data_IF_369888612020
#
_entry.id   IF_369888612020
#
_cell.length_a   1.000
_cell.length_b   1.000
_cell.length_c   1.000
_cell.angle_alpha   90.00
_cell.angle_beta   90.00
_cell.angle_gamma   90.00
#
_symmetry.space_group_name_H-M   'P 1'
#
loop_
_entity.id
_entity.type
_entity.pdbx_description
1 polymer ?
#
# COMPACT_ATOMS: atom_id res chain seq x y z
N UNK A 1 -33.25 -9.67 14.27
CA UNK A 1 -31.61 -9.54 14.48
C UNK A 1 -30.85 -10.56 13.58
N UNK A 2 -30.41 -10.68 12.71
CA UNK A 2 -29.87 -12.12 11.97
C UNK A 2 -28.03 -12.14 12.90
N UNK A 3 -28.36 -13.39 13.47
CA UNK A 3 -26.84 -13.53 14.51
C UNK A 3 -25.73 -13.81 13.52
N UNK A 4 -25.08 -12.92 12.97
CA UNK A 4 -23.39 -13.01 12.30
C UNK A 4 -22.82 -14.10 13.06
N UNK A 5 -22.79 -15.24 12.50
CA UNK A 5 -21.78 -16.03 13.19
C UNK A 5 -20.08 -15.46 13.26
N UNK A 6 -19.59 -15.74 14.53
CA UNK A 6 -18.53 -15.83 14.56
C UNK A 6 -17.35 -16.25 13.69
N UNK A 7 -17.83 -17.45 12.98
CA UNK A 7 -17.31 -17.89 12.33
C UNK A 7 -17.28 -17.52 10.43
N UNK A 8 -18.16 -16.84 10.53
CA UNK A 8 -18.54 -16.11 9.37
C UNK A 8 -17.39 -14.94 9.04
N UNK A 9 -17.06 -14.40 10.36
CA UNK A 9 -16.40 -13.29 10.38
C UNK A 9 -14.60 -13.46 10.14
N UNK A 10 -14.86 -14.71 10.78
CA UNK A 10 -13.36 -15.72 10.59
C UNK A 10 -13.08 -15.41 9.02
N UNK A 11 -13.72 -16.13 8.10
CA UNK A 11 -13.77 -16.77 6.93
C UNK A 11 -13.50 -15.25 6.22
N UNK A 12 -14.37 -14.30 6.41
CA UNK A 12 -13.82 -12.87 5.21
C UNK A 12 -12.55 -12.61 5.60
N UNK A 13 -12.03 -12.30 6.36
CA UNK A 13 -10.44 -12.21 6.86
C UNK A 13 -9.38 -12.74 6.27
N UNK A 14 -9.97 -14.06 6.10
CA UNK A 14 -8.27 -14.80 5.71
C UNK A 14 -8.29 -14.89 4.26
N UNK A 15 -9.38 -14.37 3.71
CA UNK A 15 -9.44 -14.72 1.78
C UNK A 15 -9.00 -13.55 1.65
N UNK A 16 -9.23 -12.39 2.19
CA UNK A 16 -8.53 -10.81 1.91
C UNK A 16 -7.20 -10.70 2.09
N UNK A 17 -6.27 -11.71 2.74
CA UNK A 17 -4.88 -11.65 2.98
C UNK A 17 -4.48 -12.75 1.98
N UNK A 18 -5.05 -13.43 1.31
CA UNK A 18 -4.56 -14.63 0.28
C UNK A 18 -4.62 -13.63 -1.31
N UNK A 19 -5.40 -12.88 -1.23
CA UNK A 19 -5.72 -11.97 -2.49
C UNK A 19 -4.44 -10.70 -2.72
N UNK A 20 -4.27 -10.03 -1.61
CA UNK A 20 -3.26 -8.98 -0.94
C UNK A 20 -1.95 -9.99 -1.53
N UNK A 21 -1.47 -10.83 -0.58
CA UNK A 21 -0.48 -11.45 -0.83
C UNK A 21 -0.26 -12.09 -2.51
N UNK A 22 -1.04 -12.50 -3.18
CA UNK A 22 -0.98 -13.21 -4.64
C UNK A 22 -0.81 -11.62 -5.77
N UNK A 23 -1.47 -10.44 -5.05
CA UNK A 23 -0.86 -9.53 -5.63
C UNK A 23 0.32 -9.12 -5.74
N UNK A 24 0.81 -9.32 -4.45
CA UNK A 24 2.39 -8.64 -4.37
C UNK A 24 3.14 -9.61 -4.64
N UNK A 25 2.69 -11.00 -4.74
CA UNK A 25 3.82 -11.70 -5.74
C UNK A 25 3.74 -11.33 -6.55
N UNK A 26 2.56 -11.21 -7.28
CA UNK A 26 2.76 -10.80 -8.84
C UNK A 26 3.33 -9.57 -9.23
N UNK A 27 3.21 -8.57 -8.78
CA UNK A 27 3.76 -7.01 -9.11
C UNK A 27 5.55 -7.66 -8.45
N UNK A 28 5.38 -8.00 -7.39
CA UNK A 28 7.00 -8.02 -7.26
C UNK A 28 7.73 -9.16 -8.22
N UNK A 29 6.96 -10.15 -8.68
CA UNK A 29 7.73 -10.75 -10.15
C UNK A 29 7.69 -9.99 -11.12
N UNK A 30 7.04 -9.34 -11.46
CA UNK A 30 6.71 -8.35 -12.99
C UNK A 30 8.00 -6.72 -12.89
N UNK A 31 8.58 -6.71 -11.48
CA UNK A 31 9.40 -5.85 -11.12
C UNK A 31 10.83 -6.61 -11.32
N UNK A 32 10.79 -7.89 -11.66
CA UNK A 32 11.79 -8.75 -11.04
C UNK A 32 12.11 -8.86 -9.57
N UNK A 33 11.60 -8.94 -9.18
CA UNK A 33 11.87 -8.30 -7.43
C UNK A 33 11.69 -9.74 -6.76
N UNK A 34 12.04 -9.71 -5.25
CA UNK A 34 11.41 -10.72 -4.45
C UNK A 34 10.66 -10.53 -3.67
N UNK A 35 9.88 -11.42 -2.82
CA UNK A 35 9.23 -10.96 -1.63
C UNK A 35 9.92 -11.34 -0.35
N UNK A 36 10.10 -10.87 0.14
CA UNK A 36 10.83 -10.68 1.78
C UNK A 36 9.43 -10.61 2.70
N UNK A 37 9.69 -11.88 3.97
CA UNK A 37 8.83 -11.76 4.91
C UNK A 37 9.29 -10.26 6.39
N UNK A 38 10.30 -10.47 6.29
CA UNK A 38 10.57 -8.96 6.93
C UNK A 38 11.59 -8.06 6.38
N UNK A 39 11.29 -7.17 7.00
CA UNK A 39 12.19 -5.54 6.68
C UNK A 39 12.52 -4.95 7.58
N UNK A 40 13.29 -4.43 7.44
CA UNK A 40 14.73 -3.80 8.81
C UNK A 40 14.28 -2.03 7.74
N UNK A 41 13.28 -1.16 8.85
CA UNK A 41 13.32 0.28 8.14
C UNK A 41 14.75 1.28 8.47
N UNK A 42 15.01 1.21 7.52
CA UNK A 42 16.48 1.78 7.06
C UNK A 42 16.57 2.99 8.22
N UNK A 43 15.64 3.95 8.50
CA UNK A 43 15.51 5.29 9.65
C UNK A 43 15.68 4.69 10.56
N UNK A 44 13.94 4.06 10.98
CA UNK A 44 13.52 4.18 12.26
C UNK A 44 14.28 2.81 12.88
N UNK A 45 14.70 1.98 12.06
CA UNK A 45 15.29 0.73 12.62
C UNK A 45 14.45 -0.50 13.09
N UNK A 46 13.08 0.05 13.34
CA UNK A 46 11.88 -0.56 12.95
C UNK A 46 11.76 -2.45 12.27
N UNK A 47 11.43 -3.00 12.79
CA UNK A 47 11.45 -4.31 12.38
C UNK A 47 10.16 -4.87 11.69
N UNK A 48 9.48 -5.08 10.42
CA UNK A 48 8.61 -4.98 9.89
C UNK A 48 8.47 -6.60 9.61
N UNK A 49 7.58 -7.11 10.31
CA UNK A 49 7.02 -8.79 9.99
C UNK A 49 6.17 -9.10 9.01
N UNK A 50 5.91 -8.65 7.80
CA UNK A 50 4.94 -8.89 7.09
C UNK A 50 5.72 -9.06 5.69
N UNK A 51 4.92 -9.39 4.38
CA UNK A 51 5.62 -9.55 3.57
C UNK A 51 5.65 -8.28 2.20
N UNK A 52 6.75 -8.18 1.69
CA UNK A 52 7.29 -6.48 1.72
C UNK A 52 7.55 -7.21 -0.24
N UNK A 53 7.19 -6.60 -1.26
CA UNK A 53 8.48 -6.46 -2.51
C UNK A 53 9.76 -5.55 -1.97
N UNK A 54 10.59 -6.47 -2.47
CA UNK A 54 11.87 -5.71 -2.71
C UNK A 54 12.64 -5.64 -3.88
N UNK A 55 12.68 -4.59 -4.94
CA UNK A 55 13.58 -4.55 -6.10
C UNK A 55 14.73 -3.44 -6.36
N UNK A 56 15.55 -3.86 -7.06
CA UNK A 56 16.14 -2.85 -7.65
C UNK A 56 15.39 -2.05 -9.28
N UNK A 57 15.65 -0.83 -9.12
CA UNK A 57 15.15 0.22 -10.42
C UNK A 57 16.10 -0.01 -11.13
N UNK A 58 15.76 0.57 -12.16
CA UNK A 58 16.71 0.72 -13.38
C UNK A 58 17.93 1.52 -13.10
N UNK A 59 18.41 2.07 -12.00
CA UNK A 59 19.31 2.75 -11.48
C UNK A 59 20.25 2.18 -10.48
N UNK A 60 19.79 0.62 -10.13
CA UNK A 60 20.32 -0.24 -9.78
C UNK A 60 20.40 0.23 -7.98
N UNK A 61 18.92 0.78 -7.84
CA UNK A 61 18.81 1.43 -6.06
C UNK A 61 17.75 0.22 -5.59
N UNK A 62 17.80 -0.24 -4.64
CA UNK A 62 16.74 -1.01 -3.90
C UNK A 62 15.79 -0.44 -3.39
N UNK A 63 14.42 -0.53 -4.18
CA UNK A 63 13.00 0.24 -3.61
C UNK A 63 12.41 -1.44 -2.84
N UNK A 64 11.49 -0.63 -2.14
CA UNK A 64 10.14 -1.69 -1.63
C UNK A 64 9.45 -1.03 -1.57
N UNK A 65 8.21 -2.07 -1.61
CA UNK A 65 6.90 -1.50 -1.20
C UNK A 65 5.92 -2.79 -0.23
N UNK A 66 4.87 -2.55 0.24
CA UNK A 66 4.06 -3.75 0.37
C UNK A 66 2.40 -3.69 -0.02
N UNK A 67 2.50 -2.99 -0.71
CA UNK A 67 0.81 -2.74 -1.19
C UNK A 67 -0.05 -1.94 -0.35
N UNK A 68 -1.59 -2.47 -1.03
CA UNK A 68 -2.31 -1.95 -0.35
C UNK A 68 -2.38 -2.76 1.22
N UNK A 69 -2.19 -1.68 2.63
CA UNK A 69 -2.51 -2.38 3.70
C UNK A 69 -3.48 -2.03 4.50
N UNK A 70 -4.09 -2.53 4.71
CA UNK A 70 -5.85 -2.56 5.57
C UNK A 70 -7.08 -2.94 4.58
N UNK A 71 -8.69 -2.78 4.95
CA UNK A 71 -9.58 -2.52 4.34
C UNK A 71 -9.61 -1.59 3.16
N UNK A 72 -10.03 -2.02 2.20
CA UNK A 72 -10.44 -1.66 1.16
C UNK A 72 -11.75 -2.12 0.35
N UNK A 73 -12.48 -2.40 1.02
CA UNK A 73 -13.89 -2.70 0.46
C UNK A 73 -14.35 -3.27 -0.79
N UNK A 74 -13.48 -4.45 -0.84
CA UNK A 74 -13.23 -5.00 -2.55
C UNK A 74 -13.23 -4.13 -3.23
N UNK A 75 -12.50 -3.53 -3.53
CA UNK A 75 -12.04 -2.30 -4.44
C UNK A 75 -10.35 -2.79 -4.66
N UNK A 76 -9.67 -4.00 -3.78
CA UNK A 76 -7.98 -4.00 -3.98
C UNK A 76 -7.30 -4.17 -5.35
N UNK A 77 -8.25 -4.76 -6.51
CA UNK A 77 -7.54 -4.17 -7.68
C UNK A 77 -7.54 -3.29 -8.09
N UNK A 78 -8.56 -2.44 -7.78
CA UNK A 78 -8.47 -1.42 -8.08
C UNK A 78 -7.49 -0.18 -7.75
N UNK A 79 -7.39 -0.42 -6.33
CA UNK A 79 -6.26 0.24 -5.89
C UNK A 79 -5.14 -0.15 -5.21
N UNK A 80 -4.70 -1.06 -6.00
CA UNK A 80 -3.11 -1.36 -5.44
C UNK A 80 -2.20 -0.57 -6.57
N UNK A 81 -1.97 -0.31 -8.01
CA UNK A 81 -0.99 0.17 -7.83
C UNK A 81 -1.04 1.49 -7.35
N UNK A 82 -1.98 2.24 -6.31
CA UNK A 82 -1.79 3.57 -5.82
C UNK A 82 -1.48 3.27 -4.73
N UNK A 83 -1.60 2.24 -3.78
CA UNK A 83 -0.86 1.95 -2.94
C UNK A 83 0.27 1.30 -3.31
N UNK A 84 1.11 0.94 -3.82
CA UNK A 84 2.28 0.70 -4.42
C UNK A 84 3.33 2.06 -4.42
N UNK A 85 2.26 3.08 -5.48
CA UNK A 85 2.79 4.63 -5.80
C UNK A 85 3.08 5.59 -4.47
N UNK A 86 2.08 5.53 -3.83
CA UNK A 86 2.05 5.71 -2.58
C UNK A 86 3.71 5.41 -1.49
N UNK A 87 3.37 3.79 -1.22
CA UNK A 87 4.69 3.12 -0.93
C UNK A 87 6.03 3.32 -0.99
N UNK A 88 6.14 3.80 -2.68
CA UNK A 88 7.16 4.38 -2.91
C UNK A 88 7.39 5.66 -2.62
N UNK A 89 6.55 6.51 -2.79
CA UNK A 89 6.58 8.44 -2.08
C UNK A 89 6.92 8.10 -1.00
N UNK A 90 6.51 7.62 -0.30
CA UNK A 90 6.56 7.78 1.34
C UNK A 90 8.22 7.47 1.93
N UNK A 91 8.97 6.44 0.53
CA UNK A 91 10.34 6.07 1.49
C UNK A 91 11.31 6.86 0.61
N UNK A 92 10.78 7.49 -0.55
CA UNK A 92 11.78 7.86 -1.56
C UNK A 92 11.80 9.34 -1.83
N UNK A 93 10.70 9.81 -1.86
CA UNK A 93 10.80 11.11 -1.94
C UNK A 93 11.19 12.21 -1.39
N UNK A 94 10.71 12.03 0.08
CA UNK A 94 11.47 12.88 0.75
C UNK A 94 12.74 13.52 0.99
N UNK A 95 13.38 12.63 0.43
CA UNK A 95 14.47 12.75 0.37
C UNK A 95 14.80 13.08 -1.00
N UNK A 96 14.52 12.81 -2.17
CA UNK A 96 15.03 13.17 -3.40
C UNK A 96 14.36 14.70 -3.76
N UNK A 97 13.02 14.72 -3.48
CA UNK A 97 12.12 15.68 -4.08
C UNK A 97 11.50 16.50 -3.26
N UNK A 98 11.91 16.11 -1.78
CA UNK A 98 11.24 17.04 -0.71
C UNK A 98 9.85 17.37 -0.51
N UNK A 99 9.48 15.78 -0.76
CA UNK A 99 7.76 16.02 -0.96
C UNK A 99 7.46 15.61 0.52
N UNK A 100 6.86 16.16 1.36
CA UNK A 100 5.72 15.71 2.73
C UNK A 100 4.85 14.60 2.63
N UNK A 101 4.45 13.97 3.26
CA UNK A 101 3.92 13.09 3.92
C UNK A 101 2.46 13.68 3.36
N UNK A 102 2.21 14.85 3.14
CA UNK A 102 0.67 14.97 2.62
C UNK A 102 0.63 15.11 1.26
N UNK A 103 1.59 15.34 0.93
CA UNK A 103 2.12 15.36 -0.82
C UNK A 103 1.83 13.93 -1.27
N UNK A 104 2.18 13.01 -0.86
CA UNK A 104 2.29 11.75 -0.88
C UNK A 104 0.73 11.27 -0.90
N UNK A 105 0.22 11.49 0.34
CA UNK A 105 -1.62 11.13 0.69
C UNK A 105 -2.31 12.07 -0.07
N UNK A 106 -2.46 12.88 -0.48
CA UNK A 106 -3.08 13.99 -1.64
C UNK A 106 -3.51 12.96 -3.27
N UNK A 107 -1.55 12.63 -3.83
CA UNK A 107 -2.13 12.27 -4.65
C UNK A 107 -2.45 10.77 -4.84
N UNK A 108 -2.03 9.84 -3.30
CA UNK A 108 -2.80 8.42 -3.35
C UNK A 108 -4.18 8.57 -3.45
N UNK A 109 -4.72 9.57 -2.50
CA UNK A 109 -6.23 9.66 -2.90
C UNK A 109 -6.82 10.27 -3.93
N UNK A 110 -6.17 10.87 -4.77
CA UNK A 110 -6.64 11.04 -6.60
C UNK A 110 -6.50 10.31 -7.26
N UNK A 111 -5.57 9.55 -7.04
CA UNK A 111 -5.32 8.29 -7.59
C UNK A 111 -6.56 7.13 -7.41
N UNK A 112 -6.79 7.09 -6.12
CA UNK A 112 -7.75 6.48 -5.62
C UNK A 112 -9.20 6.66 -6.49
N UNK A 113 -9.67 8.07 -6.05
CA UNK A 113 -10.78 8.66 -6.38
C UNK A 113 -10.76 8.82 -7.84
N UNK A 114 -10.05 8.50 -8.87
CA UNK A 114 -9.62 8.17 -10.19
C UNK A 114 -10.48 6.92 -10.48
N UNK A 115 -9.84 5.92 -9.88
CA UNK A 115 -10.08 4.61 -9.96
C UNK A 115 -11.41 4.01 -10.19
N UNK A 116 -12.16 4.90 -9.11
CA UNK A 116 -13.32 4.63 -8.93
C UNK A 116 -14.40 5.06 -10.07
N UNK A 117 -14.14 5.44 -10.82
CA UNK A 117 -15.12 5.45 -12.10
C UNK A 117 -15.12 3.97 -13.10
N UNK A 118 -14.02 3.35 -12.48
CA UNK A 118 -14.07 1.61 -13.55
C UNK A 118 -14.86 1.00 -12.86
N UNK A 119 -15.38 1.37 -11.30
CA UNK A 119 -16.13 0.65 -10.50
C UNK A 119 -17.21 -0.25 -10.56
N UNK A 120 -18.18 -1.10 -10.05
CA UNK A 120 -19.16 -1.68 -10.30
C UNK A 120 -20.19 -0.78 -9.40
N UNK A 121 -20.04 0.22 -8.56
CA UNK A 121 -20.34 1.33 -7.70
C UNK A 121 -19.28 2.10 -7.34
N UNK A 122 -19.45 3.00 -7.92
CA UNK A 122 -18.45 4.56 -8.09
C UNK A 122 -18.63 4.96 -6.55
N UNK A 123 -19.88 5.04 -6.11
CA UNK A 123 -20.15 6.21 -5.18
C UNK A 123 -19.63 5.41 -3.85
N UNK A 124 -19.71 3.38 -3.40
CA UNK A 124 -19.17 2.65 -2.30
C UNK A 124 -17.46 2.51 -3.00
N UNK A 125 -17.11 2.59 -3.86
CA UNK A 125 -15.70 3.09 -4.41
C UNK A 125 -14.93 4.05 -3.56
N UNK A 126 -16.18 5.32 -3.65
CA UNK A 126 -15.37 6.70 -3.52
C UNK A 126 -15.37 6.94 -1.95
N UNK A 127 -16.17 6.05 -1.10
CA UNK A 127 -16.41 5.78 0.06
C UNK A 127 -14.86 5.64 0.70
N UNK A 128 -14.90 4.43 0.09
CA UNK A 128 -13.81 3.62 0.61
C UNK A 128 -12.85 4.12 0.52
N UNK A 129 -12.40 4.78 -0.83
CA UNK A 129 -11.24 5.42 -0.78
C UNK A 129 -10.18 7.01 0.05
N UNK A 130 -11.74 7.56 0.62
CA UNK A 130 -11.79 8.17 1.50
C UNK A 130 -11.58 7.82 2.66
N UNK A 131 -11.47 6.64 3.16
CA UNK A 131 -11.44 6.01 4.50
C UNK A 131 -10.12 5.57 4.23
N UNK A 132 -9.47 5.12 3.43
CA UNK A 132 -7.90 4.67 3.03
C UNK A 132 -7.22 5.94 2.96
N UNK A 133 -8.13 7.20 2.33
CA UNK A 133 -7.41 8.29 2.65
C UNK A 133 -6.95 8.93 4.27
N UNK A 134 -7.98 8.56 4.87
CA UNK A 134 -8.14 9.11 6.60
C UNK A 134 -6.87 7.95 6.97
N UNK A 135 -6.89 6.78 7.36
CA UNK A 135 -6.13 5.97 7.37
C UNK A 135 -5.07 6.32 7.46
N UNK A 136 -4.15 6.59 6.79
CA UNK A 136 -3.04 6.79 5.92
C UNK A 136 -2.87 8.54 6.61
N UNK A 137 -3.34 9.67 6.61
CA UNK A 137 -3.20 10.49 7.37
C UNK A 137 -3.39 10.34 8.86
N UNK A 138 -3.95 9.67 9.36
CA UNK A 138 -3.97 9.16 11.22
C UNK A 138 -2.83 8.64 11.53
N UNK A 139 -2.32 7.11 10.55
CA UNK A 139 -1.39 5.98 11.06
C UNK A 139 -0.01 6.31 10.06
N UNK A 140 0.16 7.26 8.90
CA UNK A 140 0.85 6.64 7.90
C UNK A 140 2.61 7.43 8.33
N UNK A 141 2.65 8.09 9.44
CA UNK A 141 3.54 8.77 10.22
C UNK A 141 4.71 7.29 10.34
N UNK A 142 4.23 6.61 10.85
CA UNK A 142 5.15 5.17 10.60
C UNK A 142 5.65 4.94 9.32
N UNK A 143 5.34 4.83 8.18
CA UNK A 143 5.75 4.10 7.41
C UNK A 143 6.37 5.11 6.50
N UNK A 144 6.10 6.71 6.66
CA UNK A 144 6.36 8.01 5.80
C UNK A 144 7.95 7.93 6.83
N UNK A 145 8.38 7.60 8.03
CA UNK A 145 9.78 7.60 8.71
C UNK A 145 9.62 6.01 8.69
N UNK A 146 9.84 4.83 7.54
CA UNK A 146 10.46 3.61 7.64
C UNK A 146 12.01 4.18 6.66
N UNK A 147 11.74 4.45 5.86
CA UNK A 147 13.06 4.59 4.63
C UNK A 147 13.16 6.09 4.52
N UNK A 148 14.29 6.16 4.22
CA UNK A 148 15.28 7.96 3.78
C UNK A 148 16.16 7.51 3.06
N UNK A 149 16.07 7.19 1.95
CA UNK A 149 17.09 7.12 0.46
C UNK A 149 16.76 8.10 -0.45
N UNK A 150 17.70 8.30 -1.54
CA UNK A 150 17.26 8.85 -2.72
C UNK A 150 16.85 8.31 -3.30
N UNK A 151 15.48 8.46 -3.85
CA UNK A 151 15.08 8.19 -5.02
C UNK A 151 15.64 8.84 -6.50
N UNK A 152 16.18 7.70 -6.99
CA UNK A 152 15.69 7.78 -8.55
C UNK A 152 15.20 7.38 -9.59
N UNK A 153 14.39 7.27 -10.43
CA UNK A 153 12.86 6.84 -11.10
C UNK A 153 12.85 7.19 -12.15
#
# INVERSE_FOLDING_TARGET
MKKLSLFTLFFLVTMQNAFANDLLNTYCKELGGEVRKTYQCPKSRLKLSFGFCVFENDQGIEQFFDGCTGPDGGHTALFYPHCIKHDLCYHHEPISNGLKQKDCDQEFRDGLLRSCRQAKSEKKCRAWAKTMYRAVRMFGVLAFNCANYEASY
#
